data_IF_460205507216
#
_entry.id   IF_460205507216
#
_cell.length_a   1.000
_cell.length_b   1.000
_cell.length_c   1.000
_cell.angle_alpha   90.00
_cell.angle_beta   90.00
_cell.angle_gamma   90.00
#
_symmetry.space_group_name_H-M   'P 1'
#
loop_
_entity.id
_entity.type
_entity.pdbx_description
1 polymer ?
#
# COMPACT_ATOMS: atom_id res chain seq x y z
N UNK A 1 10.96 21.09 17.67
CA UNK A 1 11.43 20.24 17.17
C UNK A 1 11.84 20.59 15.83
N UNK A 2 12.76 20.35 15.26
CA UNK A 2 13.35 20.91 14.25
C UNK A 2 13.06 20.06 12.85
N UNK A 3 12.83 19.77 12.03
CA UNK A 3 12.72 19.56 10.45
C UNK A 3 14.00 18.54 10.41
N UNK A 4 14.98 18.55 11.15
CA UNK A 4 16.14 17.69 10.94
C UNK A 4 16.12 16.42 11.98
N UNK A 5 14.95 16.49 13.09
CA UNK A 5 15.01 15.75 13.73
C UNK A 5 13.60 14.57 13.51
N UNK A 6 13.79 14.86 12.13
CA UNK A 6 12.63 13.62 11.41
C UNK A 6 13.24 12.92 10.12
N UNK A 7 14.49 13.60 9.90
CA UNK A 7 15.21 12.82 9.01
C UNK A 7 16.65 12.70 9.25
N UNK A 8 17.31 12.28 8.45
CA UNK A 8 18.88 11.99 8.41
C UNK A 8 19.68 12.97 7.82
N UNK A 9 20.61 13.42 8.58
CA UNK A 9 21.90 14.57 8.09
C UNK A 9 22.32 14.23 6.29
N UNK A 10 22.31 13.29 5.87
CA UNK A 10 22.61 13.10 4.26
C UNK A 10 21.13 12.79 3.62
N UNK A 11 19.84 13.16 4.11
CA UNK A 11 18.98 13.01 3.53
C UNK A 11 18.19 14.05 2.66
N UNK A 12 17.04 13.81 1.65
CA UNK A 12 16.77 14.54 0.73
C UNK A 12 15.82 15.43 1.11
N UNK A 13 15.56 16.63 1.01
CA UNK A 13 14.10 17.13 1.05
C UNK A 13 13.32 17.32 -0.16
N UNK A 14 12.32 16.71 -0.23
CA UNK A 14 11.17 16.89 -1.30
C UNK A 14 10.07 17.65 -0.92
N UNK A 15 9.57 18.07 -1.76
CA UNK A 15 8.45 19.24 -1.74
C UNK A 15 7.33 18.88 -2.36
N UNK A 16 6.31 18.78 -2.03
CA UNK A 16 4.99 18.75 -2.79
C UNK A 16 4.27 19.87 -2.66
N UNK A 17 3.50 20.47 -3.61
CA UNK A 17 2.06 21.45 -3.92
C UNK A 17 1.14 21.10 -3.36
N UNK A 18 0.40 21.02 -1.95
CA UNK A 18 -0.73 20.61 -1.27
C UNK A 18 -1.62 22.14 -1.26
N UNK A 19 -3.12 20.98 -1.07
CA UNK A 19 -4.11 22.32 -0.82
C UNK A 19 -4.09 22.19 0.57
N UNK A 20 -4.02 21.98 1.44
CA UNK A 20 -4.38 21.90 2.75
C UNK A 20 -3.61 21.21 3.46
N UNK A 21 -3.43 21.41 5.11
CA UNK A 21 -2.49 20.90 5.86
C UNK A 21 -3.21 19.12 5.83
N UNK A 22 -1.93 18.39 6.60
CA UNK A 22 -1.95 17.34 6.96
C UNK A 22 -2.93 17.06 8.22
N UNK A 23 -3.60 15.96 8.25
CA UNK A 23 -4.70 16.02 9.27
C UNK A 23 -5.02 14.09 9.15
N UNK A 24 -6.12 13.76 10.13
CA UNK A 24 -6.34 12.73 10.04
C UNK A 24 -7.66 12.09 9.57
N UNK A 25 -8.29 13.14 8.67
CA UNK A 25 -9.09 12.89 7.73
C UNK A 25 -8.32 13.17 6.18
N UNK A 26 -7.15 13.39 5.81
CA UNK A 26 -6.07 13.57 5.03
C UNK A 26 -4.67 13.10 5.13
N UNK A 27 -4.53 12.09 5.81
CA UNK A 27 -3.38 11.44 6.22
C UNK A 27 -2.56 10.99 5.44
N UNK A 28 -2.31 11.66 3.81
CA UNK A 28 -1.58 11.14 2.46
C UNK A 28 -1.24 12.45 1.97
N UNK A 29 -0.03 11.97 1.28
CA UNK A 29 0.26 12.80 -0.01
C UNK A 29 -0.26 12.46 -1.32
N UNK A 30 -1.41 13.28 -2.13
CA UNK A 30 -2.13 12.30 -3.35
C UNK A 30 -1.25 13.66 -4.34
N UNK A 31 -1.55 12.60 -5.57
CA UNK A 31 -1.43 13.29 -6.31
C UNK A 31 -1.93 12.95 -7.92
N UNK A 32 -1.98 13.46 -8.76
CA UNK A 32 -3.12 13.37 -10.11
C UNK A 32 -2.49 11.99 -10.78
N UNK A 33 -1.25 12.30 -10.68
CA UNK A 33 -0.38 10.78 -11.72
C UNK A 33 0.27 10.25 -11.13
N UNK A 34 0.09 8.75 -11.51
CA UNK A 34 0.82 7.42 -11.39
C UNK A 34 1.95 7.83 -10.94
N UNK A 35 2.73 8.29 -12.23
CA UNK A 35 4.40 8.77 -12.40
C UNK A 35 4.84 9.24 -11.62
N UNK A 36 4.16 10.37 -10.30
CA UNK A 36 4.67 11.51 -9.15
C UNK A 36 4.75 9.97 -8.08
N UNK A 37 4.19 9.58 -8.07
CA UNK A 37 4.51 8.42 -6.85
C UNK A 37 4.98 6.97 -7.70
N UNK A 38 5.48 6.80 -8.66
CA UNK A 38 6.40 5.71 -9.30
C UNK A 38 7.96 5.88 -8.68
N UNK A 39 8.02 7.74 -8.90
CA UNK A 39 9.30 8.42 -8.91
C UNK A 39 9.45 8.52 -7.38
N UNK A 40 8.55 9.14 -6.22
CA UNK A 40 8.60 8.48 -4.98
C UNK A 40 9.10 7.25 -4.25
N UNK A 41 8.47 6.53 -4.92
CA UNK A 41 8.82 5.09 -4.70
C UNK A 41 10.46 4.52 -5.14
N UNK A 42 10.96 5.46 -6.48
CA UNK A 42 12.40 4.68 -6.75
C UNK A 42 13.09 5.29 -5.71
N UNK A 43 13.17 7.45 -5.34
CA UNK A 43 13.88 7.85 -4.89
C UNK A 43 14.01 8.10 -3.46
N UNK A 44 12.69 8.22 -2.88
CA UNK A 44 12.23 8.49 -1.18
C UNK A 44 12.48 7.41 -0.92
N UNK A 45 13.63 7.14 0.31
CA UNK A 45 13.65 6.78 1.25
C UNK A 45 13.60 7.09 2.90
N UNK A 46 12.44 5.71 3.60
CA UNK A 46 11.85 6.37 4.27
C UNK A 46 12.73 6.58 5.82
N UNK A 47 12.87 7.74 6.64
CA UNK A 47 13.50 7.59 7.85
C UNK A 47 14.65 8.43 7.35
N UNK A 48 15.18 8.59 6.48
CA UNK A 48 16.24 9.13 5.66
C UNK A 48 16.24 10.52 4.76
N UNK A 49 14.82 10.48 4.24
CA UNK A 49 14.83 11.45 3.75
C UNK A 49 13.20 12.33 4.18
N UNK A 50 12.74 13.51 3.71
CA UNK A 50 11.60 14.11 4.64
C UNK A 50 10.74 14.80 3.34
N UNK A 51 9.50 14.57 3.30
CA UNK A 51 8.30 15.64 2.45
C UNK A 51 8.12 16.78 2.78
N UNK A 52 8.20 18.41 2.37
CA UNK A 52 7.48 19.14 2.63
C UNK A 52 6.22 19.20 2.39
N UNK A 53 5.18 19.68 2.78
CA UNK A 53 3.70 20.18 2.28
C UNK A 53 4.15 22.23 1.84
N UNK A 54 3.79 21.99 0.72
CA UNK A 54 3.83 23.98 0.21
C UNK A 54 2.40 24.09 -0.30
N UNK A 55 1.84 24.89 0.85
CA UNK A 55 0.48 25.22 -0.02
C UNK A 55 0.49 26.17 -1.13
N UNK A 56 -0.86 25.95 -2.25
CA UNK A 56 -1.00 26.47 -3.68
C UNK A 56 -1.07 27.54 -3.13
N UNK A 57 -0.87 28.66 -4.33
CA UNK A 57 -1.74 29.79 -4.40
C UNK A 57 -2.88 30.20 -4.82
N UNK A 58 -3.83 28.90 -4.90
CA UNK A 58 -4.96 28.68 -5.45
C UNK A 58 -6.43 28.51 -4.56
N UNK A 59 -6.51 29.95 -4.59
CA UNK A 59 -7.59 30.32 -2.95
C UNK A 59 -9.45 29.23 -3.15
N UNK A 60 -9.23 28.92 -4.23
CA UNK A 60 -10.17 27.68 -4.16
C UNK A 60 -10.12 26.65 -4.20
N UNK A 61 -8.77 26.06 -3.56
CA UNK A 61 -8.50 24.79 -3.11
C UNK A 61 -7.69 24.98 -1.98
N UNK A 62 -6.82 26.28 -2.24
CA UNK A 62 -6.28 26.18 -0.32
C UNK A 62 -6.91 27.48 -0.65
N UNK A 63 -8.00 26.95 1.32
CA UNK A 63 -9.52 27.37 1.48
C UNK A 63 -8.33 28.80 2.81
N UNK A 64 -7.45 28.04 3.60
CA UNK A 64 -6.94 28.67 4.43
C UNK A 64 -5.76 29.35 4.03
N UNK A 65 -6.17 30.97 3.94
CA UNK A 65 -5.31 32.16 3.30
C UNK A 65 -3.84 32.16 3.83
N UNK A 66 -3.69 31.48 5.13
CA UNK A 66 -2.17 31.31 6.08
C UNK A 66 -1.64 30.44 5.45
N UNK A 67 -2.30 29.32 4.78
CA UNK A 67 -1.58 28.48 4.19
C UNK A 67 -0.68 28.47 3.12
N UNK A 68 -1.25 29.81 2.31
CA UNK A 68 -1.09 29.88 0.38
C UNK A 68 0.33 30.26 0.55
N UNK A 69 1.18 29.54 -0.35
CA UNK A 69 2.74 29.54 -0.94
C UNK A 69 3.49 29.59 0.38
N UNK A 70 2.71 28.85 1.56
CA UNK A 70 3.95 28.46 2.96
C UNK A 70 4.05 26.94 2.69
N UNK A 71 5.22 27.05 3.40
CA UNK A 71 5.46 25.64 4.21
C UNK A 71 4.38 25.46 5.20
N UNK A 72 3.62 24.11 4.83
CA UNK A 72 2.65 24.16 6.34
C UNK A 72 3.20 22.88 7.31
N UNK A 73 3.94 22.05 6.35
CA UNK A 73 4.01 20.44 7.21
C UNK A 73 5.07 19.35 6.75
N UNK A 74 5.75 18.68 7.88
CA UNK A 74 6.73 18.05 7.28
C UNK A 74 6.35 16.62 7.58
N UNK A 75 6.92 15.69 6.48
CA UNK A 75 5.98 14.39 6.55
C UNK A 75 6.67 13.37 6.11
N UNK A 76 7.11 12.09 6.82
CA UNK A 76 7.86 11.28 5.94
C UNK A 76 6.55 9.88 5.30
N UNK A 77 7.03 9.52 4.14
CA UNK A 77 6.15 8.98 3.40
C UNK A 77 6.05 7.37 3.37
N UNK A 78 5.11 6.83 3.47
CA UNK A 78 5.35 5.06 2.97
C UNK A 78 5.58 5.38 1.08
N UNK A 79 6.85 5.21 0.78
CA UNK A 79 6.41 5.46 -0.59
C UNK A 79 6.73 4.25 -1.48
N UNK A 80 6.78 2.92 -0.51
CA UNK A 80 6.37 1.48 -1.09
C UNK A 80 5.68 1.32 -2.45
N UNK A 81 4.62 1.72 -2.29
CA UNK A 81 3.17 1.92 -2.46
C UNK A 81 2.52 2.75 -2.60
N UNK A 82 1.65 3.01 -4.03
CA UNK A 82 0.61 3.84 -4.44
C UNK A 82 -0.38 3.34 -4.43
N UNK A 83 -0.98 3.99 -3.56
CA UNK A 83 -2.53 3.53 -2.63
C UNK A 83 -3.92 4.00 -3.74
N UNK A 84 -5.14 3.72 -3.24
CA UNK A 84 -6.26 4.82 -4.12
C UNK A 84 -6.54 5.62 -2.89
N UNK A 85 -6.83 7.00 -3.23
CA UNK A 85 -6.92 7.72 -1.95
C UNK A 85 -7.90 7.66 -1.47
N UNK A 86 -9.33 7.29 -2.36
CA UNK A 86 -10.50 6.80 -1.59
C UNK A 86 -10.82 5.68 -0.11
N UNK A 87 -9.50 4.92 -0.25
CA UNK A 87 -9.32 3.84 0.48
C UNK A 87 -8.42 4.01 2.05
N UNK A 88 -7.52 5.66 2.38
CA UNK A 88 -6.98 5.83 2.95
C UNK A 88 -7.45 7.27 3.41
N UNK A 89 -9.01 7.73 2.99
CA UNK A 89 -9.03 8.69 3.88
C UNK A 89 -10.44 8.22 4.06
N UNK A 90 -10.99 9.59 5.06
CA UNK A 90 -12.69 9.27 5.37
C UNK A 90 -13.69 9.37 3.75
N UNK A 91 -14.87 8.76 3.70
CA UNK A 91 -15.75 8.71 2.77
C UNK A 91 -16.32 9.86 2.52
N UNK A 92 -16.69 10.49 3.79
CA UNK A 92 -17.21 12.12 3.90
C UNK A 92 -16.35 13.10 3.67
N UNK A 93 -15.65 12.82 3.41
CA UNK A 93 -14.63 13.92 3.09
C UNK A 93 -14.23 13.41 1.61
N UNK A 94 -14.30 12.53 1.61
CA UNK A 94 -13.80 11.97 -0.29
C UNK A 94 -14.99 12.42 -1.61
N UNK A 95 -16.22 12.01 -0.57
CA UNK A 95 -17.07 12.81 -1.63
C UNK A 95 -17.79 14.49 -2.07
N UNK A 96 -16.67 14.91 -1.26
CA UNK A 96 -16.46 16.66 -1.45
C UNK A 96 -15.46 16.86 -2.43
N UNK A 97 -14.13 16.29 -2.65
CA UNK A 97 -13.11 16.66 -3.45
C UNK A 97 -13.03 15.99 -4.90
N UNK A 98 -13.90 14.85 -5.08
CA UNK A 98 -14.32 14.44 -6.57
C UNK A 98 -12.50 13.60 -6.73
N UNK A 99 -12.79 13.26 -8.33
CA UNK A 99 -11.90 12.08 -8.44
C UNK A 99 -10.16 12.66 -8.80
N UNK A 100 -9.90 14.09 -8.21
CA UNK A 100 -8.92 14.78 -8.85
C UNK A 100 -7.50 13.86 -8.98
N UNK A 101 -7.38 13.43 -7.38
CA UNK A 101 -6.33 12.64 -6.81
C UNK A 101 -6.86 11.15 -6.63
N UNK A 102 -6.56 10.87 -7.89
CA UNK A 102 -7.33 9.20 -7.81
C UNK A 102 -6.24 8.59 -6.57
N UNK A 103 -4.61 8.89 -6.80
CA UNK A 103 -3.37 8.00 -6.34
C UNK A 103 -2.71 8.94 -5.20
N UNK A 104 -2.31 8.12 -3.83
CA UNK A 104 -1.30 8.54 -2.79
C UNK A 104 -0.79 7.79 -2.56
N UNK A 105 -0.20 8.23 -1.51
CA UNK A 105 0.80 7.59 -0.76
C UNK A 105 1.00 7.69 1.02
N UNK A 106 0.55 6.89 1.97
CA UNK A 106 0.27 7.12 3.34
C UNK A 106 1.57 8.04 4.21
N UNK A 107 0.87 9.11 5.07
CA UNK A 107 2.20 9.22 5.88
C UNK A 107 1.88 8.96 7.34
N UNK A 108 3.72 8.11 7.04
CA UNK A 108 3.76 7.48 8.53
C UNK A 108 4.18 8.34 9.35
N UNK A 109 4.82 9.53 9.46
CA UNK A 109 4.61 10.48 10.63
C UNK A 109 4.84 11.52 10.17
N UNK A 110 4.11 12.62 11.02
CA UNK A 110 3.51 14.03 10.49
C UNK A 110 4.50 15.19 11.46
N UNK A 111 4.40 16.04 10.75
CA UNK A 111 4.90 17.43 11.88
C UNK A 111 4.17 18.75 11.26
N UNK A 112 3.92 19.88 11.87
CA UNK A 112 3.25 20.95 11.19
C UNK A 112 4.46 21.85 11.43
N UNK A 113 4.67 22.81 10.39
CA UNK A 113 5.24 23.99 10.50
C UNK A 113 4.65 24.64 11.86
N UNK A 114 5.33 25.62 12.71
CA UNK A 114 4.95 26.55 13.18
C UNK A 114 4.79 27.77 12.91
N UNK A 115 3.55 28.26 13.61
CA UNK A 115 3.10 29.57 12.98
C UNK A 115 1.41 29.51 13.47
N UNK A 116 0.88 30.38 12.93
CA UNK A 116 1.14 31.68 12.34
C UNK A 116 1.95 32.61 12.39
N UNK A 117 3.04 33.03 11.71
CA UNK A 117 2.66 33.27 10.25
C UNK A 117 3.78 31.84 10.02
N UNK A 118 3.47 31.17 9.51
CA UNK A 118 3.94 29.72 8.58
C UNK A 118 5.15 30.41 7.51
N UNK A 119 6.71 29.84 7.69
CA UNK A 119 7.28 30.45 6.89
C UNK A 119 6.97 30.14 5.45
N UNK A 120 7.46 31.11 4.48
CA UNK A 120 6.95 31.51 3.13
C UNK A 120 8.30 30.59 2.25
N UNK A 121 7.07 30.22 1.50
CA UNK A 121 8.22 29.54 0.67
C UNK A 121 9.02 30.25 -0.64
N UNK A 122 8.40 31.61 -0.89
CA UNK A 122 9.52 32.08 -1.56
C UNK A 122 10.84 32.45 -0.65
N UNK A 123 10.87 32.78 0.54
CA UNK A 123 11.78 33.25 1.36
C UNK A 123 12.67 32.12 1.74
N UNK A 124 12.18 31.06 1.78
CA UNK A 124 12.98 29.89 2.69
C UNK A 124 13.53 28.74 1.46
N UNK A 125 12.92 28.80 0.41
CA UNK A 125 13.55 27.64 -0.57
C UNK A 125 13.22 28.24 -2.33
N UNK A 126 13.76 29.58 -2.55
CA UNK A 126 13.20 30.20 -3.59
C UNK A 126 13.63 29.77 -5.24
N UNK A 127 14.23 29.01 -4.92
CA UNK A 127 14.79 28.05 -6.58
C UNK A 127 13.28 26.92 -7.01
N UNK A 128 14.19 26.15 -5.15
CA UNK A 128 12.76 24.45 -5.53
C UNK A 128 11.24 25.43 -5.82
N UNK A 129 11.19 26.33 -4.82
CA UNK A 129 9.60 26.80 -5.12
C UNK A 129 9.30 27.20 -6.33
N UNK A 130 10.00 28.15 -7.31
CA UNK A 130 9.95 28.54 -8.63
C UNK A 130 9.91 27.02 -9.84
N UNK A 131 10.06 26.19 -9.14
CA UNK A 131 10.19 24.93 -10.08
C UNK A 131 8.33 24.50 -9.95
N UNK A 132 7.72 24.43 -9.34
CA UNK A 132 6.13 24.57 -9.14
C UNK A 132 5.03 25.26 -10.19
N UNK A 133 5.74 26.49 -10.59
CA UNK A 133 5.08 27.61 -11.37
C UNK A 133 5.98 26.96 -13.25
N UNK A 134 6.53 26.31 -13.30
CA UNK A 134 7.03 25.53 -14.49
C UNK A 134 6.28 24.68 -15.09
N UNK A 135 5.53 24.28 -16.06
CA UNK A 135 3.89 23.60 -16.68
C UNK A 135 4.71 22.25 -16.52
N UNK A 136 5.69 21.71 -16.67
CA UNK A 136 6.48 20.37 -17.21
C UNK A 136 6.35 19.68 -15.33
N UNK A 137 6.22 20.74 -14.90
CA UNK A 137 6.59 20.24 -12.99
C UNK A 137 4.99 20.70 -12.42
N UNK A 138 4.78 21.08 -12.99
CA UNK A 138 2.67 21.06 -12.06
C UNK A 138 2.26 19.94 -11.87
N UNK A 139 1.99 19.58 -10.31
CA UNK A 139 1.72 18.46 -9.61
C UNK A 139 2.84 17.82 -9.54
N UNK A 140 3.89 18.10 -9.85
CA UNK A 140 5.27 16.83 -9.52
C UNK A 140 5.73 17.02 -8.35
N UNK A 141 7.03 17.22 -7.96
CA UNK A 141 7.56 16.90 -7.02
C UNK A 141 8.92 17.98 -7.00
N UNK A 142 9.27 18.59 -6.45
CA UNK A 142 10.50 19.86 -6.60
C UNK A 142 11.43 18.91 -5.15
N UNK A 143 12.50 18.99 -5.73
CA UNK A 143 13.73 19.07 -4.25
C UNK A 143 14.58 19.96 -4.25
N UNK A 144 14.86 20.50 -2.89
CA UNK A 144 15.79 21.59 -1.92
C UNK A 144 17.01 21.00 -2.21
N UNK A 145 17.84 21.82 -2.44
CA UNK A 145 19.09 21.58 -2.34
C UNK A 145 20.04 22.50 -1.66
N UNK A 146 21.12 22.34 -1.27
CA UNK A 146 21.98 22.98 -0.87
C UNK A 146 21.49 24.05 0.23
N UNK A 147 21.78 25.56 0.23
CA UNK A 147 21.80 26.40 1.29
C UNK A 147 19.74 26.15 1.39
N UNK A 148 19.07 25.91 0.61
CA UNK A 148 17.64 25.71 0.90
C UNK A 148 17.21 24.78 1.67
N UNK A 149 17.94 23.21 1.53
CA UNK A 149 17.97 22.05 2.33
C UNK A 149 18.31 22.14 3.49
N UNK A 150 19.35 23.01 3.67
CA UNK A 150 20.21 23.39 5.27
C UNK A 150 18.76 24.29 5.62
N UNK A 151 18.24 25.36 5.35
CA UNK A 151 17.10 26.52 5.55
C UNK A 151 15.98 25.69 6.20
N UNK A 152 15.29 24.48 5.22
CA UNK A 152 13.88 23.61 5.87
C UNK A 152 14.06 22.53 6.77
N UNK A 153 15.45 22.13 6.77
CA UNK A 153 16.12 21.35 7.76
C UNK A 153 15.76 21.97 9.41
N UNK A 154 16.67 23.69 9.63
CA UNK A 154 16.24 24.25 10.64
C UNK A 154 14.95 24.74 10.81
N UNK A 155 14.00 24.32 10.28
CA UNK A 155 12.63 25.35 10.36
C UNK A 155 12.01 24.77 11.95
N UNK A 156 10.92 24.91 12.81
CA UNK A 156 10.66 24.77 14.00
C UNK A 156 9.25 24.18 13.18
N UNK A 157 9.47 22.96 14.26
CA UNK A 157 7.99 21.83 13.51
C UNK A 157 7.34 21.51 15.18
N UNK A 158 6.24 20.85 15.35
CA UNK A 158 5.31 20.56 16.60
C UNK A 158 4.59 19.48 15.39
N UNK A 159 5.35 18.20 16.44
CA UNK A 159 4.97 16.67 16.14
C UNK A 159 3.31 17.08 15.96
N UNK A 160 2.37 16.07 14.87
CA UNK A 160 1.60 15.66 14.62
C UNK A 160 0.97 14.35 14.22
N UNK A 161 0.46 13.51 16.02
CA UNK A 161 0.18 12.23 16.26
C UNK A 161 -0.84 11.67 14.88
N UNK A 162 -0.94 11.46 13.83
CA UNK A 162 -2.11 10.75 12.86
C UNK A 162 -3.00 10.08 13.38
N UNK A 163 -4.01 9.51 13.89
CA UNK A 163 -4.93 8.82 14.60
C UNK A 163 -5.90 8.18 12.90
N UNK A 164 -4.99 7.28 12.37
CA UNK A 164 -5.44 6.22 10.89
C UNK A 164 -6.52 5.69 11.41
N UNK A 165 -8.02 5.45 10.63
CA UNK A 165 -9.13 4.33 11.12
C UNK A 165 -8.27 2.92 10.94
N UNK A 166 -9.08 2.06 11.40
CA UNK A 166 -8.41 0.48 11.95
C UNK A 166 -8.14 0.10 10.42
N UNK A 167 -9.00 0.49 9.57
CA UNK A 167 -8.65 -0.08 8.00
C UNK A 167 -7.75 0.87 7.08
N UNK A 168 -7.35 2.18 7.54
CA UNK A 168 -6.51 2.59 6.84
C UNK A 168 -5.03 1.91 7.35
N UNK A 169 -4.75 2.20 8.46
CA UNK A 169 -3.65 1.39 9.34
C UNK A 169 -3.02 -0.48 8.80
N UNK A 170 -4.19 -0.74 8.87
CA UNK A 170 -4.27 -2.54 8.37
C UNK A 170 -3.47 -2.18 7.19
N UNK A 171 -4.56 -1.93 6.27
CA UNK A 171 -4.25 -1.48 4.65
C UNK A 171 -2.31 -1.04 4.77
N UNK A 172 -2.07 -0.05 5.50
CA UNK A 172 -0.74 0.23 5.27
C UNK A 172 0.41 -0.46 5.71
N UNK A 173 -0.21 -1.53 7.13
CA UNK A 173 0.45 -2.56 7.71
C UNK A 173 0.58 -3.51 6.75
N UNK A 174 -0.45 -3.97 6.01
CA UNK A 174 -0.68 -5.32 5.28
C UNK A 174 0.18 -5.58 4.21
N UNK A 175 0.34 -4.14 3.82
CA UNK A 175 1.37 -3.55 2.49
C UNK A 175 2.65 -3.38 3.13
N UNK A 176 3.22 -3.03 3.95
CA UNK A 176 4.35 -2.08 4.43
C UNK A 176 5.06 -3.72 4.77
N UNK A 177 4.24 -4.89 5.29
CA UNK A 177 5.05 -6.02 5.43
C UNK A 177 5.76 -6.45 4.37
N UNK A 178 5.21 -6.02 3.64
CA UNK A 178 5.34 -7.03 1.65
C UNK A 178 6.86 -6.58 1.69
N UNK A 179 7.44 -5.34 2.45
CA UNK A 179 8.53 -4.99 1.91
C UNK A 179 9.54 -5.64 2.46
N UNK A 180 9.18 -6.47 4.06
CA UNK A 180 10.19 -7.34 4.58
C UNK A 180 10.18 -8.80 4.25
N UNK A 181 8.72 -8.79 3.24
CA UNK A 181 8.98 -10.53 3.30
C UNK A 181 10.02 -10.72 2.20
N UNK A 182 10.72 -11.79 2.76
CA UNK A 182 11.84 -13.15 2.40
C UNK A 182 11.30 -12.89 0.51
N UNK A 183 12.28 -12.90 -0.06
CA UNK A 183 12.78 -12.84 -1.43
C UNK A 183 11.71 -14.27 -2.45
N UNK A 184 12.19 -15.39 -1.56
CA UNK A 184 11.27 -16.77 -2.11
C UNK A 184 9.99 -16.78 -1.36
N UNK A 185 9.26 -16.59 -0.89
CA UNK A 185 7.77 -15.83 -0.21
C UNK A 185 7.26 -15.27 -1.47
N UNK A 186 7.88 -14.06 -2.14
CA UNK A 186 7.20 -12.92 -2.79
C UNK A 186 7.52 -13.84 -4.13
N UNK A 187 8.00 -14.43 -4.63
CA UNK A 187 8.58 -15.11 -5.92
C UNK A 187 7.22 -16.58 -5.95
N UNK A 188 6.92 -17.13 -4.69
CA UNK A 188 5.95 -17.79 -4.82
C UNK A 188 4.35 -16.76 -5.09
N UNK A 189 4.28 -15.89 -4.33
CA UNK A 189 3.32 -15.05 -4.22
C UNK A 189 3.19 -14.85 -5.52
N UNK A 190 3.86 -13.98 -6.34
CA UNK A 190 4.15 -13.77 -7.92
C UNK A 190 3.57 -14.98 -8.70
N UNK A 191 4.38 -15.78 -8.33
CA UNK A 191 3.60 -17.25 -9.02
C UNK A 191 2.20 -17.69 -9.09
N UNK A 192 1.80 -17.55 -7.93
CA UNK A 192 0.20 -18.01 -7.58
C UNK A 192 -0.65 -16.91 -8.43
N UNK A 193 0.06 -15.38 -8.13
CA UNK A 193 -1.07 -14.77 -8.62
C UNK A 193 -0.92 -14.70 -10.42
N UNK A 194 -0.22 -15.32 -11.31
CA UNK A 194 -0.04 -15.22 -12.25
C UNK A 194 -0.98 -16.40 -12.94
N UNK A 195 -0.62 -17.59 -11.77
CA UNK A 195 -1.64 -18.26 -12.20
C UNK A 195 -3.51 -18.16 -11.99
N UNK A 196 -3.53 -17.14 -11.26
CA UNK A 196 -4.95 -16.99 -11.07
C UNK A 196 -4.65 -16.07 -11.81
N UNK A 197 -3.75 -15.62 -12.55
CA UNK A 197 -4.56 -14.00 -14.01
C UNK A 197 -4.46 -15.44 -14.81
N UNK A 198 -3.73 -16.30 -15.38
CA UNK A 198 -3.74 -17.11 -16.64
C UNK A 198 -5.10 -17.84 -16.52
N UNK A 199 -5.72 -17.87 -15.18
CA UNK A 199 -7.04 -19.46 -14.83
C UNK A 199 -8.16 -18.40 -15.45
N UNK A 200 -8.19 -17.00 -14.81
CA UNK A 200 -9.13 -15.59 -14.98
C UNK A 200 -9.29 -16.01 -16.48
N UNK A 201 -7.91 -15.47 -17.05
CA UNK A 201 -7.96 -15.39 -18.82
C UNK A 201 -8.35 -16.31 -19.32
N UNK A 202 -8.05 -17.78 -19.16
CA UNK A 202 -8.75 -18.69 -20.09
C UNK A 202 -10.19 -18.94 -19.31
N UNK A 203 -10.83 -17.88 -18.42
CA UNK A 203 -12.16 -18.56 -17.76
C UNK A 203 -13.04 -17.89 -19.39
N UNK A 204 -14.31 -19.06 -19.49
CA UNK A 204 -15.05 -18.75 -20.84
C UNK A 204 -14.35 -19.24 -21.93
N UNK A 205 -12.98 -19.32 -22.34
CA UNK A 205 -12.70 -20.36 -23.55
C UNK A 205 -13.14 -21.92 -23.66
N UNK A 206 -13.40 -22.06 -24.45
CA UNK A 206 -13.67 -23.76 -24.92
C UNK A 206 -12.68 -23.96 -25.36
N UNK A 207 -12.06 -25.54 -24.49
CA UNK A 207 -11.66 -26.57 -24.91
C UNK A 207 -12.96 -27.69 -24.31
N UNK A 208 -12.38 -28.82 -24.61
CA UNK A 208 -13.84 -29.84 -24.67
C UNK A 208 -14.29 -29.95 -23.60
N UNK A 209 -14.08 -29.26 -22.28
CA UNK A 209 -14.78 -28.93 -21.15
C UNK A 209 -14.52 -27.74 -21.01
N UNK A 210 -15.70 -26.90 -21.12
CA UNK A 210 -16.56 -25.57 -21.00
C UNK A 210 -15.69 -24.76 -19.20
N UNK A 211 -14.27 -24.22 -19.31
CA UNK A 211 -14.10 -23.53 -18.24
C UNK A 211 -15.11 -22.42 -17.52
N UNK A 212 -15.02 -22.47 -16.21
CA UNK A 212 -16.12 -21.24 -15.53
C UNK A 212 -15.35 -20.19 -15.84
N UNK A 213 -16.19 -19.08 -15.37
CA UNK A 213 -16.34 -17.99 -15.38
C UNK A 213 -14.98 -17.94 -14.25
N UNK A 214 -14.10 -16.88 -14.02
CA UNK A 214 -13.31 -15.93 -12.57
C UNK A 214 -13.26 -14.48 -12.77
N UNK A 215 -13.70 -14.26 -11.55
CA UNK A 215 -12.88 -12.51 -11.52
C UNK A 215 -11.83 -12.71 -10.34
N UNK A 216 -11.16 -11.82 -10.66
CA UNK A 216 -9.90 -11.39 -9.34
C UNK A 216 -9.63 -9.85 -9.69
N UNK A 217 -9.37 -8.96 -8.22
CA UNK A 217 -8.89 -8.36 -7.86
C UNK A 217 -7.79 -7.66 -9.47
N UNK A 218 -7.64 -6.21 -9.62
CA UNK A 218 -6.36 -6.05 -10.18
C UNK A 218 -4.89 -6.39 -9.82
N UNK A 219 -4.11 -6.97 -10.96
CA UNK A 219 -2.56 -7.38 -10.71
C UNK A 219 -1.85 -7.16 -9.27
N UNK A 220 -1.82 -5.48 -9.50
CA UNK A 220 -1.23 -4.98 -7.95
C UNK A 220 -1.45 -4.79 -6.95
N UNK A 221 -2.91 -5.68 -6.98
CA UNK A 221 -3.74 -6.12 -5.66
C UNK A 221 -3.50 -7.29 -5.24
N UNK A 222 -3.42 -8.24 -6.02
CA UNK A 222 -3.36 -10.03 -6.11
C UNK A 222 -2.31 -10.39 -4.93
N UNK A 223 -0.98 -9.50 -5.62
CA UNK A 223 0.39 -9.77 -5.08
C UNK A 223 0.43 -9.39 -3.80
N UNK A 224 0.09 -8.57 -3.08
CA UNK A 224 -0.35 -7.85 -1.75
C UNK A 224 -0.96 -9.08 -0.71
N UNK A 225 -1.98 -9.02 -1.27
CA UNK A 225 -3.48 -9.65 -0.81
C UNK A 225 -2.44 -11.38 -0.27
N UNK A 226 -2.11 -11.69 -1.27
CA UNK A 226 -1.00 -13.35 -0.75
C UNK A 226 -0.24 -13.44 -0.03
N UNK A 227 0.89 -12.53 -0.41
CA UNK A 227 1.63 -12.25 0.86
C UNK A 227 1.40 -12.03 2.55
N UNK A 228 0.31 -10.94 2.12
CA UNK A 228 -0.34 -10.95 3.94
C UNK A 228 -1.46 -12.08 4.05
N UNK A 229 -2.09 -12.78 3.15
CA UNK A 229 -2.18 -14.24 3.71
C UNK A 229 -1.42 -15.41 4.26
N UNK A 230 -0.46 -15.49 3.45
CA UNK A 230 0.58 -16.27 3.87
C UNK A 230 0.93 -15.78 5.50
N UNK A 231 1.91 -14.90 5.09
CA UNK A 231 2.39 -14.26 6.58
C UNK A 231 1.95 -13.71 7.47
N UNK A 232 0.13 -13.23 7.88
CA UNK A 232 0.22 -12.54 8.36
C UNK A 232 -1.06 -13.46 9.10
N UNK A 233 -2.49 -13.73 7.90
CA UNK A 233 -3.16 -14.18 8.34
C UNK A 233 -3.19 -15.57 8.83
N UNK A 234 -2.20 -16.44 7.82
CA UNK A 234 -2.28 -17.47 8.30
C UNK A 234 -1.17 -18.07 8.80
N UNK A 235 -0.09 -17.07 9.09
CA UNK A 235 1.14 -17.33 10.28
C UNK A 235 2.20 -18.63 9.37
N UNK A 236 2.06 -18.60 8.10
CA UNK A 236 2.86 -19.75 7.21
C UNK A 236 2.47 -21.09 7.13
N UNK A 237 1.41 -21.09 7.71
CA UNK A 237 0.68 -22.67 7.56
C UNK A 237 -0.68 -22.35 6.32
N UNK A 238 -0.49 -23.68 6.15
CA UNK A 238 -1.74 -24.49 4.86
C UNK A 238 -3.05 -24.12 5.69
N UNK A 239 -3.96 -23.31 5.30
CA UNK A 239 -5.28 -23.26 5.45
C UNK A 239 -5.98 -24.31 5.59
N UNK A 240 -5.87 -25.29 4.79
CA UNK A 240 -6.36 -26.93 4.92
C UNK A 240 -6.03 -27.69 6.55
N UNK A 241 -4.53 -28.16 6.23
CA UNK A 241 -4.51 -29.44 7.21
C UNK A 241 -3.41 -28.14 8.11
N UNK A 242 -2.83 -27.47 8.13
CA UNK A 242 -2.46 -26.81 9.27
C UNK A 242 -1.05 -27.18 9.21
N UNK A 243 -0.18 -27.44 8.36
CA UNK A 243 0.87 -27.95 8.26
C UNK A 243 1.67 -26.66 7.47
N UNK A 244 3.68 -26.56 7.72
CA UNK A 244 3.81 -25.54 7.09
C UNK A 244 3.98 -25.26 5.84
N UNK A 245 3.99 -23.84 5.25
CA UNK A 245 3.80 -23.93 4.13
C UNK A 245 5.74 -23.17 3.53
N UNK A 246 5.99 -23.96 2.42
CA UNK A 246 7.38 -24.19 2.06
C UNK A 246 7.78 -23.39 0.70
N UNK A 247 8.58 -22.21 0.65
CA UNK A 247 8.61 -21.33 -0.16
C UNK A 247 10.08 -22.03 -0.90
N UNK A 248 9.81 -22.33 -2.38
CA UNK A 248 10.74 -22.82 -3.26
C UNK A 248 11.28 -24.24 -3.26
N UNK A 249 9.69 -24.75 -2.80
CA UNK A 249 10.01 -26.23 -2.33
C UNK A 249 9.46 -27.02 -3.66
N UNK A 250 11.00 -28.08 -3.79
CA UNK A 250 10.69 -28.63 -5.34
C UNK A 250 10.21 -29.69 -5.53
N UNK A 251 9.25 -29.97 -4.16
CA UNK A 251 8.11 -31.43 -4.00
C UNK A 251 6.83 -30.53 -4.33
N UNK A 252 6.44 -30.62 -5.32
CA UNK A 252 4.99 -29.97 -5.85
C UNK A 252 4.15 -30.27 -5.39
N UNK A 253 4.19 -31.24 -4.61
CA UNK A 253 2.66 -31.32 -3.56
C UNK A 253 2.71 -30.80 -2.22
N UNK A 254 3.75 -30.19 -1.96
CA UNK A 254 4.23 -29.32 -0.82
C UNK A 254 3.63 -27.70 -1.18
N UNK A 255 4.29 -27.06 -2.65
CA UNK A 255 3.93 -26.31 -3.74
C UNK A 255 2.57 -25.74 -3.07
N UNK A 256 3.06 -24.77 -2.97
CA UNK A 256 1.65 -23.16 -2.04
C UNK A 256 1.02 -23.08 -3.27
N UNK A 257 -0.63 -23.10 -3.19
CA UNK A 257 -1.59 -23.36 -3.78
C UNK A 257 -2.30 -21.84 -3.18
N UNK A 258 -3.09 -21.00 -4.21
CA UNK A 258 -4.22 -20.17 -4.16
C UNK A 258 -5.31 -21.17 -4.18
N UNK A 259 -6.03 -21.37 -3.10
CA UNK A 259 -7.25 -22.00 -3.01
C UNK A 259 -8.31 -20.77 -3.01
N UNK A 260 -9.75 -21.48 -3.68
CA UNK A 260 -10.67 -20.84 -3.04
C UNK A 260 -11.62 -21.29 -2.08
N UNK A 261 -11.83 -20.61 -0.88
CA UNK A 261 -12.55 -21.18 0.44
C UNK A 261 -14.07 -21.94 0.22
N UNK A 262 -14.86 -20.99 -0.95
CA UNK A 262 -16.17 -21.37 -1.37
C UNK A 262 -15.71 -21.39 -2.74
N UNK A 263 -15.79 -23.28 -3.60
CA UNK A 263 -15.79 -23.15 -5.14
C UNK A 263 -16.95 -23.03 -5.74
N UNK A 264 -17.78 -22.61 -5.43
CA UNK A 264 -18.98 -21.67 -6.06
C UNK A 264 -19.08 -20.21 -6.44
N UNK A 265 -18.43 -20.07 -5.17
CA UNK A 265 -18.15 -18.39 -5.78
C UNK A 265 -16.71 -18.32 -6.75
N UNK A 266 -16.66 -18.20 -7.72
CA UNK A 266 -15.65 -17.43 -8.74
C UNK A 266 -14.89 -16.62 -8.39
N UNK A 267 -14.95 -15.69 -7.63
CA UNK A 267 -14.17 -14.46 -7.10
C UNK A 267 -12.42 -15.18 -6.70
N UNK A 268 -11.68 -14.35 -7.03
CA UNK A 268 -10.27 -14.54 -5.85
C UNK A 268 -10.10 -13.19 -4.87
N UNK A 269 -11.00 -13.08 -4.20
CA UNK A 269 -11.02 -11.52 -3.19
C UNK A 269 -9.98 -12.36 -2.02
N UNK A 270 -10.23 -11.06 -1.18
CA UNK A 270 -9.52 -11.64 0.15
C UNK A 270 -10.28 -12.29 1.03
N UNK A 271 -11.63 -12.33 0.58
CA UNK A 271 -12.93 -13.13 1.68
C UNK A 271 -12.78 -14.73 1.07
N UNK A 272 -12.59 -14.63 -0.08
CA UNK A 272 -12.78 -16.44 -0.87
C UNK A 272 -11.61 -16.57 -1.22
N UNK A 273 -10.00 -16.35 -0.77
CA UNK A 273 -9.05 -17.13 -1.01
C UNK A 273 -8.33 -17.06 0.46
N UNK A 274 -7.32 -18.69 0.29
CA UNK A 274 -6.52 -19.08 1.31
C UNK A 274 -5.54 -19.71 0.46
N UNK A 275 -4.32 -19.89 1.04
CA UNK A 275 -2.90 -20.59 0.68
C UNK A 275 -3.21 -21.69 1.62
N UNK A 276 -3.04 -22.93 0.79
CA UNK A 276 -2.62 -24.34 0.91
C UNK A 276 -1.64 -25.01 0.08
N UNK A 277 -1.15 -26.28 1.00
CA UNK A 277 -0.19 -26.92 -0.19
C UNK A 277 -1.52 -27.76 -1.07
N UNK A 278 -0.41 -27.51 -2.54
CA UNK A 278 -1.38 -28.12 -3.86
C UNK A 278 -2.17 -29.46 -3.90
N UNK A 279 -1.37 -29.91 -3.03
CA UNK A 279 -1.96 -31.84 -2.66
C UNK A 279 -3.77 -31.46 -2.31
N UNK A 280 -3.56 -30.85 -0.46
CA UNK A 280 -4.52 -30.64 0.16
C UNK A 280 -5.90 -29.12 -1.36
N UNK A 281 -4.91 -28.75 -1.87
CA UNK A 281 -6.21 -28.12 -2.96
C UNK A 281 -6.75 -29.26 -3.60
N UNK A 282 -5.75 -30.30 -4.48
CA UNK A 282 -6.41 -30.76 -5.36
C UNK A 282 -7.27 -31.68 -4.88
N UNK A 283 -7.18 -32.33 -3.52
CA UNK A 283 -7.91 -33.49 -2.53
C UNK A 283 -9.35 -32.62 -2.63
N UNK A 284 -9.40 -31.80 -1.41
CA UNK A 284 -10.11 -31.02 -1.50
C UNK A 284 -11.38 -30.70 -2.92
N UNK A 285 -10.72 -30.50 -3.81
CA UNK A 285 -11.29 -29.77 -5.48
C UNK A 285 -12.15 -31.97 -5.98
N UNK A 286 -11.31 -32.30 -5.27
CA UNK A 286 -11.47 -33.57 -6.03
C UNK A 286 -12.56 -34.60 -5.44
N UNK A 287 -12.66 -34.43 -4.16
CA UNK A 287 -13.48 -35.49 -3.23
C UNK A 287 -14.29 -34.38 -2.36
N UNK A 288 -14.11 -33.23 -2.43
CA UNK A 288 -15.17 -32.48 -1.45
C UNK A 288 -14.19 -32.04 -0.06
N UNK A 289 -15.22 -31.04 0.82
CA UNK A 289 -14.22 -30.03 1.90
C UNK A 289 -14.80 -31.22 2.98
N UNK A 290 -15.77 -31.82 3.01
CA UNK A 290 -16.15 -32.91 3.88
C UNK A 290 -15.13 -34.48 3.93
N UNK A 291 -15.28 -34.39 3.01
CA UNK A 291 -14.42 -36.08 2.96
C UNK A 291 -12.98 -35.63 3.21
N UNK A 292 -12.42 -34.52 2.51
CA UNK A 292 -11.22 -34.25 2.70
C UNK A 292 -10.82 -34.40 4.36
N UNK A 293 -11.66 -32.99 5.31
CA UNK A 293 -11.46 -33.05 6.55
C UNK A 293 -11.43 -34.70 7.52
N UNK A 294 -12.58 -35.50 6.82
CA UNK A 294 -12.16 -36.79 7.62
C UNK A 294 -11.24 -37.88 7.43
N UNK A 295 -10.50 -37.11 6.31
CA UNK A 295 -9.16 -38.13 5.60
C UNK A 295 -8.09 -36.85 6.92
N UNK A 296 -8.05 -36.24 6.93
CA UNK A 296 -7.09 -35.39 7.45
C UNK A 296 -7.45 -35.45 9.09
N UNK A 297 -8.91 -36.03 9.84
CA UNK A 297 -9.06 -36.92 11.09
C UNK A 297 -7.92 -37.57 11.48
N UNK A 298 -8.34 -38.65 10.12
CA UNK A 298 -8.01 -39.98 10.14
C UNK A 298 -6.06 -40.11 10.36
N UNK A 299 -5.57 -38.96 8.99
CA UNK A 299 -4.23 -38.77 9.00
C UNK A 299 -3.38 -38.11 10.27
N UNK A 300 -4.51 -37.69 11.32
CA UNK A 300 -3.90 -37.23 12.66
C UNK A 300 -3.57 -38.21 13.45
N UNK A 301 -4.47 -39.27 13.34
CA UNK A 301 -4.79 -40.82 14.30
C UNK A 301 -5.68 -40.84 14.99
N UNK A 302 -6.81 -39.95 14.49
CA UNK A 302 -8.07 -39.84 15.22
C UNK A 302 -9.21 -40.69 14.49
N UNK A 303 -10.01 -41.30 14.98
CA UNK A 303 -11.12 -41.67 14.87
C UNK A 303 -11.85 -41.27 14.06
N UNK A 304 -12.33 -41.27 12.79
CA UNK A 304 -13.53 -39.90 12.69
C UNK A 304 -15.02 -40.63 12.67
N UNK A 305 -15.09 -41.32 13.10
CA UNK A 305 -16.73 -42.18 13.34
C UNK A 305 -17.03 -41.78 14.85
N UNK A 306 -16.03 -41.36 15.64
CA UNK A 306 -15.91 -40.87 17.01
C UNK A 306 -16.85 -39.87 17.61
N UNK A 307 -16.41 -38.71 16.71
CA UNK A 307 -17.12 -37.16 16.80
C UNK A 307 -19.00 -37.31 16.18
#
# INVERSE_FOLDING_TARGET
MQVRDLMKPDGRVFLKSVFGQISDEWPCISFSRSSVGNMLRQEFVPGRDILIYVGTLNGNLTEDPEHRGRLIAAVVIEPSQVLETRRIISKNFWSNLGEQWPHAMAVLKAAVMEGPPYPKAHDVIPNAYRQFALMENRGGIAEAIGEERAAVMALPITPLDLHLSPEVQAYINVRASVSETPKSIREEATRMADLIINRVRNGGTQRIVTNANRTAPNISDLYPMLTRKWQVDQCGLCALCGGLLLPGTRNKMLQPSADRIDSSNEAYDEENVHITHLACNLAKNKYGTDDFEEWLIALRGNDPRNE
#
